data_IF_903446476407
#
_entry.id   IF_903446476407
#
_cell.length_a   1.000
_cell.length_b   1.000
_cell.length_c   1.000
_cell.angle_alpha   90.00
_cell.angle_beta   90.00
_cell.angle_gamma   90.00
#
_symmetry.space_group_name_H-M   'P 1'
#
loop_
_entity.id
_entity.type
_entity.pdbx_description
1 polymer ?
#
# COMPACT_ATOMS: atom_id res chain seq x y z
N UNK A 1 -5.79 19.64 -10.08
CA UNK A 1 -4.46 19.88 -10.02
C UNK A 1 -3.65 19.01 -10.64
N UNK A 2 -3.13 18.37 -12.23
CA UNK A 2 -2.27 17.22 -12.31
C UNK A 2 -1.59 17.21 -13.48
N UNK A 3 -0.61 18.47 -13.27
CA UNK A 3 0.76 18.77 -13.99
C UNK A 3 1.65 19.03 -13.16
N UNK A 4 1.51 19.33 -11.76
CA UNK A 4 2.54 19.43 -11.09
C UNK A 4 2.27 18.78 -9.82
N UNK A 5 2.81 17.58 -9.74
CA UNK A 5 2.48 16.92 -8.03
C UNK A 5 3.35 17.38 -7.16
N UNK A 6 3.41 17.82 -6.27
CA UNK A 6 4.32 18.50 -5.38
C UNK A 6 4.56 16.87 -4.26
N UNK A 7 4.45 15.51 -5.03
CA UNK A 7 4.69 14.56 -4.53
C UNK A 7 6.10 13.78 -4.99
N UNK A 8 6.53 13.56 -4.80
CA UNK A 8 8.07 12.15 -5.57
C UNK A 8 7.32 11.86 -6.44
N UNK A 9 8.72 11.91 -7.37
CA UNK A 9 7.57 10.45 -8.86
C UNK A 9 7.40 9.04 -8.21
N UNK A 10 8.12 8.71 -7.57
CA UNK A 10 7.63 7.46 -7.09
C UNK A 10 6.64 7.39 -6.53
N UNK A 11 6.68 7.74 -5.82
CA UNK A 11 5.02 7.86 -5.15
C UNK A 11 4.07 7.83 -6.07
N UNK A 12 4.13 9.01 -6.74
CA UNK A 12 3.13 9.21 -7.90
C UNK A 12 3.14 7.70 -8.90
N UNK A 13 3.87 7.36 -9.22
CA UNK A 13 3.57 5.96 -10.16
C UNK A 13 3.17 5.07 -9.43
N UNK A 14 3.67 5.07 -8.07
CA UNK A 14 2.96 4.28 -7.02
C UNK A 14 1.44 4.16 -6.55
N UNK A 15 1.06 5.12 -6.91
CA UNK A 15 0.19 5.27 -6.40
C UNK A 15 -1.24 4.82 -7.83
N UNK A 16 -0.50 5.52 -9.35
CA UNK A 16 -1.01 4.85 -10.19
C UNK A 16 -1.17 3.79 -10.61
N UNK A 17 0.07 2.96 -9.74
CA UNK A 17 -0.03 1.56 -10.01
C UNK A 17 -1.14 0.53 -9.42
N UNK A 18 -1.34 1.24 -7.74
CA UNK A 18 -1.89 0.81 -7.01
C UNK A 18 -3.33 1.49 -7.19
N UNK A 19 -4.06 2.60 -8.05
CA UNK A 19 -5.39 2.55 -8.54
C UNK A 19 -5.36 1.75 -9.65
N UNK A 20 -4.45 1.13 -10.36
CA UNK A 20 -5.08 0.34 -11.67
C UNK A 20 -4.94 -1.44 -10.88
N UNK A 21 -4.98 -1.43 -9.65
CA UNK A 21 -4.86 -2.47 -9.05
C UNK A 21 -3.41 -3.66 -9.91
N UNK A 22 -2.46 -3.00 -9.83
CA UNK A 22 -1.53 -3.75 -10.80
C UNK A 22 -0.03 -3.56 -10.14
N UNK A 23 -0.11 -2.89 -8.47
CA UNK A 23 1.02 -3.25 -7.77
C UNK A 23 1.41 -4.33 -7.36
N UNK A 24 2.61 -4.76 -6.97
CA UNK A 24 3.04 -5.71 -6.95
C UNK A 24 3.23 -6.32 -5.52
N UNK A 25 2.03 -6.61 -5.24
CA UNK A 25 1.39 -7.13 -4.14
C UNK A 25 1.44 -8.63 -4.09
N UNK A 26 1.42 -9.53 -3.00
CA UNK A 26 1.54 -10.79 -3.26
C UNK A 26 0.27 -11.65 -4.36
N UNK A 27 -0.60 -11.02 -4.44
CA UNK A 27 -1.84 -12.00 -5.21
C UNK A 27 -1.09 -11.35 -6.84
N UNK A 28 -0.30 -10.46 -6.75
CA UNK A 28 -0.47 -10.12 -8.77
C UNK A 28 0.87 -10.61 -8.74
N UNK A 29 2.14 -11.06 -7.89
CA UNK A 29 3.07 -12.00 -8.03
C UNK A 29 3.07 -13.34 -8.05
N UNK A 30 1.99 -13.48 -7.71
CA UNK A 30 1.06 -15.56 -7.93
C UNK A 30 0.62 -15.78 -9.15
N UNK A 31 0.71 -14.82 -9.99
CA UNK A 31 0.32 -14.59 -11.68
C UNK A 31 1.66 -14.79 -12.44
N UNK A 32 2.64 -15.29 -11.81
CA UNK A 32 4.01 -15.55 -12.50
C UNK A 32 5.21 -15.99 -12.12
N UNK A 33 5.02 -16.15 -10.25
CA UNK A 33 6.09 -16.31 -9.42
C UNK A 33 5.12 -17.96 -8.37
N UNK A 34 5.90 -18.75 -8.02
CA UNK A 34 5.42 -19.51 -6.76
C UNK A 34 5.99 -19.12 -5.51
N UNK A 35 4.88 -17.82 -4.95
CA UNK A 35 5.43 -16.93 -3.69
C UNK A 35 5.07 -18.14 -2.64
N UNK A 36 6.14 -18.30 -1.43
CA UNK A 36 5.99 -19.03 -0.33
C UNK A 36 4.82 -17.86 0.40
N UNK A 37 3.38 -18.48 0.63
CA UNK A 37 2.22 -18.20 0.88
C UNK A 37 2.54 -17.93 2.61
N UNK A 38 3.04 -16.88 3.28
CA UNK A 38 3.54 -17.15 4.65
C UNK A 38 4.19 -15.24 5.63
N UNK A 39 4.37 -14.47 4.32
CA UNK A 39 4.63 -13.42 5.06
C UNK A 39 3.22 -12.37 4.91
N UNK A 40 2.59 -12.77 5.82
CA UNK A 40 1.37 -11.93 6.08
C UNK A 40 2.26 -10.54 7.08
N UNK A 41 1.76 -9.55 6.99
CA UNK A 41 2.42 -8.43 7.58
C UNK A 41 1.72 -8.05 8.87
N UNK A 42 0.35 -8.50 9.20
CA UNK A 42 -0.12 -8.54 9.75
C UNK A 42 -0.60 -9.97 10.55
N UNK A 43 -0.43 -11.13 9.73
CA UNK A 43 -0.42 -12.61 10.13
C UNK A 43 -1.98 -12.75 10.37
N UNK A 44 -2.69 -11.74 9.79
CA UNK A 44 -4.54 -11.75 10.21
C UNK A 44 -5.31 -12.36 9.52
N UNK A 45 -4.88 -11.53 7.45
CA UNK A 45 -5.76 -12.14 6.82
C UNK A 45 -4.65 -12.42 5.35
N UNK A 46 -5.49 -12.42 4.53
CA UNK A 46 -4.52 -12.51 3.23
C UNK A 46 -4.40 -11.53 2.94
N UNK A 47 -2.95 -11.19 2.43
CA UNK A 47 -2.65 -9.69 2.01
C UNK A 47 -2.62 -9.62 0.66
N UNK A 48 -4.23 -9.23 0.56
CA UNK A 48 -4.98 -8.56 -0.46
C UNK A 48 -4.55 -7.13 -0.70
N UNK A 49 -4.22 -6.62 -1.82
CA UNK A 49 -3.86 -4.98 -2.39
C UNK A 49 -4.79 -4.72 -1.58
N UNK A 50 -6.21 -4.41 -1.08
CA UNK A 50 -7.04 -3.42 -0.12
C UNK A 50 -6.29 -4.27 1.21
N UNK A 51 -6.50 -4.87 1.72
CA UNK A 51 -5.72 -5.42 3.19
C UNK A 51 -4.70 -4.72 3.49
N UNK A 52 -3.55 -5.28 2.64
CA UNK A 52 -2.20 -4.55 2.85
C UNK A 52 -2.11 -2.94 3.06
N UNK A 53 -3.04 -2.36 2.20
CA UNK A 53 -2.58 -0.92 2.05
C UNK A 53 -3.81 0.30 3.13
N UNK A 54 -5.11 -0.81 3.23
CA UNK A 54 -6.09 0.33 3.66
C UNK A 54 -7.00 -0.47 5.13
N UNK A 55 -6.58 -1.65 5.27
CA UNK A 55 -7.04 -2.67 6.09
C UNK A 55 -6.00 -3.41 7.18
N UNK A 56 -4.59 -3.32 6.68
CA UNK A 56 -4.10 -4.01 7.57
C UNK A 56 -3.58 -2.61 8.86
N UNK A 57 -3.24 -3.68 9.86
CA UNK A 57 -3.19 -3.12 11.42
C UNK A 57 -1.90 -2.61 11.56
N UNK A 58 -1.36 -2.78 10.62
CA UNK A 58 -0.06 -1.86 10.96
C UNK A 58 -0.07 -0.84 10.16
N UNK A 59 -0.54 -0.33 8.78
CA UNK A 59 -1.09 0.54 7.85
C UNK A 59 -1.84 1.27 8.50
N UNK A 60 -2.70 0.93 9.32
CA UNK A 60 -3.46 1.55 10.04
C UNK A 60 -2.89 2.36 10.90
N UNK A 61 -2.19 1.92 11.70
CA UNK A 61 -1.43 2.82 12.52
C UNK A 61 -0.42 3.71 11.84
N UNK A 62 0.11 3.45 11.15
CA UNK A 62 0.84 4.77 10.00
C UNK A 62 0.18 5.39 9.40
N UNK A 63 -1.34 5.01 9.01
CA UNK A 63 -2.25 6.47 8.63
C UNK A 63 -2.73 7.20 9.78
N UNK A 64 -2.66 6.68 11.11
CA UNK A 64 -2.98 7.57 12.49
C UNK A 64 -1.55 8.08 12.47
N UNK A 65 -0.63 7.88 12.73
CA UNK A 65 0.49 8.64 12.59
C UNK A 65 0.47 9.84 11.63
N UNK A 66 0.60 9.31 10.58
CA UNK A 66 0.53 10.32 9.15
C UNK A 66 -0.51 10.99 9.85
N UNK A 67 -1.90 10.85 9.91
CA UNK A 67 -2.64 11.85 10.58
C UNK A 67 -2.74 12.43 11.54
N UNK A 68 -2.00 12.29 12.78
CA UNK A 68 -1.86 12.91 13.73
C UNK A 68 -0.69 13.80 13.72
N UNK A 69 -0.20 13.47 12.87
CA UNK A 69 1.19 14.51 12.60
C UNK A 69 0.30 16.15 11.64
N UNK A 70 -0.41 15.73 11.20
CA UNK A 70 -1.59 17.02 10.75
C UNK A 70 -1.82 17.97 12.07
N UNK A 71 -1.39 17.93 13.36
CA UNK A 71 -1.99 18.96 14.32
C UNK A 71 0.03 19.79 14.98
N UNK A 72 0.95 19.41 13.86
CA UNK A 72 1.88 20.87 13.82
C UNK A 72 2.35 21.22 13.00
N UNK A 73 1.34 22.69 12.75
CA UNK A 73 0.76 23.89 12.02
C UNK A 73 1.32 25.11 13.19
#
# INVERSE_FOLDING_TARGET
MIWKPKVPYKVNCFTWLRAKEVVLTHENLKKGYQLASRFYLCGEQAELANHLFLHCKWTEQLWRMFTSLKGIA
#
